data_IF_385219487754
#
_entry.id   IF_385219487754
#
_cell.length_a   1.000
_cell.length_b   1.000
_cell.length_c   1.000
_cell.angle_alpha   90.00
_cell.angle_beta   90.00
_cell.angle_gamma   90.00
#
_symmetry.space_group_name_H-M   'P 1'
#
loop_
_entity.id
_entity.type
_entity.pdbx_description
1 polymer ?
#
# COMPACT_ATOMS: atom_id res chain seq x y z
N UNK A 1 0.46 -4.57 -20.31
CA UNK A 1 1.17 -4.32 -20.35
C UNK A 1 1.22 -4.14 -19.47
N UNK A 2 1.47 -3.08 -19.13
CA UNK A 2 1.56 -2.62 -18.27
C UNK A 2 1.80 -3.20 -16.64
N UNK A 3 2.92 -3.28 -15.77
CA UNK A 3 2.78 -3.91 -14.92
C UNK A 3 2.87 -2.41 -14.14
N UNK A 4 2.17 -2.99 -12.96
CA UNK A 4 1.71 -2.09 -12.12
C UNK A 4 2.76 -1.51 -10.96
N UNK A 5 3.04 0.08 -10.68
CA UNK A 5 4.18 0.22 -9.88
C UNK A 5 3.85 0.37 -9.01
N UNK A 6 4.93 -0.81 -8.00
CA UNK A 6 4.04 -0.80 -6.60
C UNK A 6 5.16 0.38 -5.56
N UNK A 7 6.15 0.70 -6.12
CA UNK A 7 6.56 2.02 -5.66
C UNK A 7 5.96 2.73 -5.44
N UNK A 8 5.48 3.30 -7.06
CA UNK A 8 4.25 4.11 -6.82
C UNK A 8 2.88 3.82 -6.18
N UNK A 9 2.20 3.00 -6.14
CA UNK A 9 1.37 2.45 -5.19
C UNK A 9 1.40 3.00 -3.78
N UNK A 10 2.78 2.49 -3.22
CA UNK A 10 3.37 2.97 -1.99
C UNK A 10 4.10 4.21 -1.79
N UNK A 11 4.03 5.33 -2.88
CA UNK A 11 4.31 6.47 -2.36
C UNK A 11 5.90 6.95 -2.30
N UNK A 12 6.37 5.87 -2.52
CA UNK A 12 8.10 5.81 -2.59
C UNK A 12 8.62 6.16 -3.93
N UNK A 13 10.14 6.10 -3.87
CA UNK A 13 10.68 6.15 -4.87
C UNK A 13 11.89 4.80 -4.90
N UNK A 14 12.15 4.33 -6.23
CA UNK A 14 12.26 2.86 -6.36
C UNK A 14 13.86 2.53 -5.59
N UNK A 15 14.29 3.73 -5.01
CA UNK A 15 15.76 3.66 -4.11
C UNK A 15 15.51 3.41 -2.90
N UNK A 16 14.16 3.13 -2.44
CA UNK A 16 13.59 3.56 -0.83
C UNK A 16 14.38 2.52 -0.20
N UNK A 17 14.70 2.33 0.89
CA UNK A 17 15.07 1.71 1.80
C UNK A 17 14.38 0.61 2.10
N UNK A 18 14.29 -0.42 2.95
CA UNK A 18 13.66 -1.16 3.64
C UNK A 18 12.74 -0.28 4.75
N UNK A 19 13.58 0.47 5.34
CA UNK A 19 12.61 0.83 6.54
C UNK A 19 11.65 2.16 5.86
N UNK A 20 12.04 2.51 5.05
CA UNK A 20 11.10 3.61 3.90
C UNK A 20 10.22 3.02 3.48
N UNK A 21 10.57 1.83 2.94
CA UNK A 21 8.79 0.63 2.70
C UNK A 21 8.50 0.58 3.42
N UNK A 22 8.52 0.03 5.08
CA UNK A 22 7.83 0.27 6.02
C UNK A 22 7.31 1.01 6.00
N UNK A 23 7.75 2.23 6.34
CA UNK A 23 6.86 3.07 7.06
C UNK A 23 5.63 3.66 6.39
N UNK A 24 6.25 3.67 4.66
CA UNK A 24 5.20 3.95 3.82
C UNK A 24 4.20 2.95 4.48
N UNK A 25 4.49 2.24 3.83
CA UNK A 25 3.10 0.69 4.20
C UNK A 25 2.31 1.28 5.19
N UNK A 26 3.06 1.61 6.67
CA UNK A 26 2.41 1.46 7.32
C UNK A 26 1.42 2.89 7.55
N UNK A 27 2.08 4.11 6.96
CA UNK A 27 1.67 5.24 7.08
C UNK A 27 0.19 5.11 6.19
N UNK A 28 -0.06 4.19 5.05
CA UNK A 28 -1.29 4.63 3.99
C UNK A 28 -1.71 3.03 4.41
N UNK A 29 -1.41 2.33 5.51
CA UNK A 29 -2.47 1.15 5.71
C UNK A 29 -3.29 1.74 6.27
N UNK A 30 -2.09 2.77 7.60
CA UNK A 30 -3.55 3.42 8.74
C UNK A 30 -4.65 4.27 7.66
N UNK A 31 -4.26 5.15 6.88
CA UNK A 31 -5.01 6.59 6.06
C UNK A 31 -6.41 5.27 5.62
N UNK A 32 -5.57 4.09 5.03
CA UNK A 32 -6.57 3.45 4.18
C UNK A 32 -7.40 2.45 4.72
N UNK A 33 -7.06 1.86 6.23
CA UNK A 33 -7.95 1.22 6.80
C UNK A 33 -9.15 1.16 7.09
N UNK A 34 -9.56 -0.23 6.71
CA UNK A 34 -11.52 -0.03 6.46
C UNK A 34 -12.07 0.37 8.01
N UNK A 35 -11.65 0.28 8.96
CA UNK A 35 -12.41 0.28 10.28
C UNK A 35 -12.02 1.92 10.22
N UNK A 36 -11.75 2.64 9.81
CA UNK A 36 -11.18 3.94 9.58
C UNK A 36 -13.08 4.61 9.44
N UNK A 37 -13.17 3.99 8.49
CA UNK A 37 -14.52 4.40 7.31
C UNK A 37 -16.27 3.89 8.01
N UNK A 38 -16.51 4.87 7.77
CA UNK A 38 -18.35 4.61 8.24
C UNK A 38 -19.07 4.31 7.39
N UNK A 39 -19.18 4.92 6.17
CA UNK A 39 -19.72 4.40 5.36
C UNK A 39 -19.17 3.25 3.97
N UNK A 40 -20.40 2.50 3.70
CA UNK A 40 -20.15 1.31 3.24
C UNK A 40 -19.08 1.29 1.83
N UNK A 41 -19.39 2.73 1.12
CA UNK A 41 -18.85 2.80 -0.23
C UNK A 41 -17.18 3.32 0.36
N UNK A 42 -16.96 3.93 1.20
CA UNK A 42 -15.71 3.99 1.84
C UNK A 42 -15.04 3.21 2.14
N UNK A 43 -15.74 2.02 2.84
CA UNK A 43 -14.99 0.55 3.55
C UNK A 43 -14.73 -0.18 2.36
N UNK A 44 -15.59 0.38 1.14
CA UNK A 44 -14.73 -0.82 0.09
C UNK A 44 -13.89 -0.17 -0.46
N UNK A 45 -13.81 1.02 -1.05
CA UNK A 45 -13.11 1.86 -1.48
C UNK A 45 -11.46 1.32 -0.33
N UNK A 46 -11.67 1.64 0.67
CA UNK A 46 -10.42 1.24 1.82
C UNK A 46 -9.86 0.00 1.79
N UNK A 47 -10.61 -1.39 1.28
CA UNK A 47 -9.98 -2.62 1.39
C UNK A 47 -9.69 -2.61 0.37
N UNK A 48 -10.45 -1.98 -1.05
CA UNK A 48 -9.42 -2.65 -2.31
C UNK A 48 -8.08 -1.85 -1.92
N UNK A 49 -8.01 -0.59 -1.88
CA UNK A 49 -6.81 -0.24 -1.72
C UNK A 49 -5.50 -0.84 -0.61
N UNK A 50 -6.57 -1.08 0.46
CA UNK A 50 -5.49 -2.17 1.39
C UNK A 50 -4.69 -3.25 0.93
N UNK A 51 -5.62 -3.74 -0.25
CA UNK A 51 -5.45 -4.83 -0.11
C UNK A 51 -4.01 -4.73 -1.22
N UNK A 52 -4.17 -3.61 -2.72
CA UNK A 52 -3.10 -2.88 -2.70
C UNK A 52 -1.79 -2.61 -2.45
N UNK A 53 -1.92 -2.47 -1.45
CA UNK A 53 -0.59 -1.75 -0.62
C UNK A 53 0.08 -3.00 0.38
N UNK A 54 -0.56 -4.43 0.51
CA UNK A 54 0.04 -5.35 0.95
C UNK A 54 0.04 -6.19 -0.11
N UNK A 55 -0.24 -6.05 -1.52
CA UNK A 55 0.52 -6.70 -2.23
C UNK A 55 1.93 -6.20 -2.98
N UNK A 56 2.00 -4.21 -3.15
CA UNK A 56 2.85 -3.47 -3.61
C UNK A 56 4.24 -4.02 -2.32
N UNK A 57 3.49 -4.06 -0.81
CA UNK A 57 4.59 -4.45 0.29
C UNK A 57 5.10 -5.72 -0.08
N UNK A 58 4.11 -6.39 -0.29
CA UNK A 58 4.69 -8.36 -0.24
C UNK A 58 5.77 -8.24 -1.55
N UNK A 59 5.13 -7.80 -2.77
CA UNK A 59 6.37 -7.82 -3.80
C UNK A 59 7.76 -6.76 -3.75
N UNK A 60 7.78 -5.91 -3.14
CA UNK A 60 8.54 -5.24 -2.68
C UNK A 60 9.64 -5.29 -1.97
N UNK A 61 9.15 -6.37 -0.53
CA UNK A 61 10.05 -6.30 0.69
C UNK A 61 10.29 -8.31 0.00
N UNK A 62 9.94 -8.88 -0.93
CA UNK A 62 10.56 -10.15 -0.90
C UNK A 62 11.20 -9.95 -2.36
N UNK A 63 12.68 -9.25 -2.07
CA UNK A 63 13.57 -9.64 -3.23
C UNK A 63 14.25 -10.14 -2.55
N UNK A 64 14.77 -11.18 -3.13
CA UNK A 64 15.70 -11.99 -2.83
C UNK A 64 16.10 -12.43 -3.53
#
# INVERSE_FOLDING_TARGET
MAKRDYYETLGIERTASDDEIKKAFRKLARQHHPDLHTSPEQKKSAEEKFKELNEAYEVISDQE
#
